data_IF_407671363432
#
_entry.id   IF_407671363432
#
_cell.length_a   1.000
_cell.length_b   1.000
_cell.length_c   1.000
_cell.angle_alpha   90.00
_cell.angle_beta   90.00
_cell.angle_gamma   90.00
#
_symmetry.space_group_name_H-M   'P 1'
#
loop_
_entity.id
_entity.type
_entity.pdbx_description
1 polymer ?
#
# COMPACT_ATOMS: atom_id res chain seq x y z
N UNK A 1 -5.81 19.81 -75.22
CA UNK A 1 -4.91 19.18 -75.63
C UNK A 1 -4.56 18.49 -73.97
N UNK A 2 -4.85 17.41 -74.03
CA UNK A 2 -3.89 16.03 -74.16
C UNK A 2 -3.57 15.91 -72.33
N UNK A 3 -4.13 14.85 -71.85
CA UNK A 3 -3.80 13.42 -71.56
C UNK A 3 -3.25 13.78 -70.07
N UNK A 4 -3.42 12.55 -69.70
CA UNK A 4 -3.73 11.30 -69.48
C UNK A 4 -4.92 10.87 -67.93
N UNK A 5 -5.96 9.84 -68.20
CA UNK A 5 -6.73 9.52 -67.96
C UNK A 5 -5.88 8.51 -67.17
N UNK A 6 -6.38 7.11 -66.47
CA UNK A 6 -5.83 5.87 -66.15
C UNK A 6 -4.27 5.98 -64.88
N UNK A 7 -4.71 5.54 -63.78
CA UNK A 7 -5.04 4.25 -63.30
C UNK A 7 -5.55 4.09 -62.02
N UNK A 8 -7.32 4.30 -61.68
CA UNK A 8 -7.23 3.68 -60.46
C UNK A 8 -8.04 2.12 -60.51
N UNK A 9 -7.08 1.60 -60.26
CA UNK A 9 -7.34 0.11 -59.96
C UNK A 9 -5.79 -0.57 -58.97
N UNK A 10 -5.94 -0.64 -57.90
CA UNK A 10 -5.60 -1.30 -57.08
C UNK A 10 -5.17 -1.19 -55.41
N UNK A 11 -6.13 -1.03 -54.94
CA UNK A 11 -6.61 -0.87 -53.30
C UNK A 11 -7.25 -2.11 -52.59
N UNK A 12 -6.91 -2.84 -53.04
CA UNK A 12 -8.21 -4.66 -52.58
C UNK A 12 -7.72 -5.36 -52.09
N UNK A 13 -7.02 -6.10 -50.91
CA UNK A 13 -6.46 -7.61 -50.91
C UNK A 13 -4.94 -7.09 -50.03
N UNK A 14 -4.61 -6.58 -48.78
CA UNK A 14 -3.77 -7.23 -48.02
C UNK A 14 -4.41 -7.59 -46.85
N UNK A 15 -5.02 -8.63 -47.21
CA UNK A 15 -5.96 -9.83 -45.82
C UNK A 15 -4.29 -9.49 -44.68
N UNK A 16 -3.99 -8.87 -43.06
CA UNK A 16 -3.33 -9.10 -42.74
C UNK A 16 -3.00 -10.57 -42.11
N UNK A 17 -2.62 -11.43 -42.29
CA UNK A 17 -2.18 -12.96 -41.94
C UNK A 17 -1.28 -12.63 -40.61
N UNK A 18 -2.19 -13.22 -39.74
CA UNK A 18 -1.05 -13.17 -38.64
C UNK A 18 0.00 -14.14 -38.44
N UNK A 19 1.19 -13.98 -38.21
CA UNK A 19 1.91 -15.02 -38.28
C UNK A 19 1.90 -15.91 -36.91
N UNK A 20 1.87 -17.13 -37.23
CA UNK A 20 1.52 -18.48 -36.46
C UNK A 20 3.29 -18.41 -35.40
N UNK A 21 3.25 -17.29 -34.61
CA UNK A 21 4.39 -18.25 -33.90
C UNK A 21 4.60 -19.51 -33.41
N UNK A 22 5.08 -20.56 -33.95
CA UNK A 22 5.10 -21.96 -33.29
C UNK A 22 4.53 -21.86 -31.94
N UNK A 23 3.68 -22.49 -31.31
CA UNK A 23 3.62 -22.78 -30.35
C UNK A 23 4.00 -24.25 -30.15
N UNK A 24 5.44 -24.42 -29.88
CA UNK A 24 6.25 -25.43 -29.84
C UNK A 24 5.25 -26.55 -28.73
N UNK A 25 5.18 -27.62 -29.70
CA UNK A 25 4.09 -28.06 -27.98
C UNK A 25 5.01 -29.26 -27.11
N UNK A 26 5.02 -28.68 -26.49
CA UNK A 26 5.82 -29.21 -25.53
C UNK A 26 5.38 -30.85 -24.90
N UNK A 27 6.05 -31.88 -26.03
CA UNK A 27 5.77 -33.13 -25.81
C UNK A 27 5.43 -33.59 -24.92
N UNK A 28 4.09 -34.07 -24.00
CA UNK A 28 3.68 -34.90 -23.01
C UNK A 28 4.76 -36.15 -22.73
N UNK A 29 6.11 -35.79 -22.56
CA UNK A 29 6.49 -37.05 -21.98
C UNK A 29 5.92 -37.87 -20.46
N UNK A 30 5.79 -38.81 -20.33
CA UNK A 30 5.11 -39.46 -19.83
C UNK A 30 5.46 -39.16 -17.99
N UNK A 31 4.89 -38.31 -17.09
CA UNK A 31 5.55 -37.85 -16.60
C UNK A 31 5.42 -39.65 -15.29
N UNK A 32 6.63 -39.47 -14.71
CA UNK A 32 6.91 -40.75 -13.50
C UNK A 32 6.08 -40.44 -12.12
N UNK A 33 5.46 -41.45 -11.54
CA UNK A 33 4.47 -40.96 -10.52
C UNK A 33 4.64 -39.77 -9.30
N UNK A 34 6.21 -40.47 -9.20
CA UNK A 34 6.66 -38.85 -8.22
C UNK A 34 6.64 -37.66 -8.80
N UNK A 35 6.60 -37.12 -9.87
CA UNK A 35 6.78 -36.09 -10.78
C UNK A 35 5.07 -35.58 -10.72
N UNK A 36 4.32 -36.46 -10.94
CA UNK A 36 2.66 -35.99 -10.50
C UNK A 36 1.87 -35.24 -9.29
N UNK A 37 2.77 -35.86 -8.29
CA UNK A 37 2.68 -35.39 -6.95
C UNK A 37 3.30 -34.31 -6.45
N UNK A 38 4.59 -34.08 -6.69
CA UNK A 38 5.00 -32.99 -6.98
C UNK A 38 4.20 -31.27 -8.04
N UNK A 39 4.18 -31.65 -8.90
CA UNK A 39 3.45 -30.92 -9.85
C UNK A 39 1.73 -30.61 -9.06
N UNK A 40 1.35 -31.89 -8.29
CA UNK A 40 -0.02 -31.48 -7.73
C UNK A 40 0.30 -30.10 -6.54
N UNK A 41 1.22 -31.13 -5.65
CA UNK A 41 1.45 -29.86 -4.85
C UNK A 41 1.62 -28.35 -4.97
N UNK A 42 2.73 -28.03 -6.03
CA UNK A 42 3.00 -26.87 -7.07
C UNK A 42 1.53 -25.77 -7.21
N UNK A 43 0.68 -26.93 -7.74
CA UNK A 43 -0.40 -26.21 -8.54
C UNK A 43 -1.47 -26.27 -7.16
N UNK A 44 -1.59 -26.54 -5.90
CA UNK A 44 -2.10 -26.46 -4.82
C UNK A 44 -1.89 -25.25 -4.20
N UNK A 45 -0.33 -25.18 -4.03
CA UNK A 45 0.42 -23.67 -3.54
C UNK A 45 0.41 -22.34 -4.02
N UNK A 46 0.32 -22.75 -5.58
CA UNK A 46 -0.22 -20.98 -6.42
C UNK A 46 -1.57 -21.14 -6.07
N UNK A 47 -2.75 -22.05 -6.24
CA UNK A 47 -3.99 -21.70 -6.02
C UNK A 47 -4.21 -21.43 -4.49
N UNK A 48 -3.90 -21.89 -3.69
CA UNK A 48 -3.82 -21.45 -2.08
C UNK A 48 -2.88 -19.41 -1.72
N UNK A 49 -2.50 -19.65 -2.90
CA UNK A 49 -1.63 -18.48 -2.82
C UNK A 49 -2.01 -17.10 -3.40
N UNK A 50 -2.52 -17.88 -4.65
CA UNK A 50 -3.87 -16.65 -5.14
C UNK A 50 -4.98 -16.71 -4.62
N UNK A 51 -5.06 -17.61 -3.55
CA UNK A 51 -6.95 -17.40 -3.40
C UNK A 51 -6.70 -15.84 -1.99
N UNK A 52 -5.73 -15.60 -1.67
CA UNK A 52 -5.65 -14.65 -1.01
C UNK A 52 -5.91 -13.51 -1.17
N UNK A 53 -6.65 -12.44 -0.82
CA UNK A 53 -7.25 -10.85 -0.86
C UNK A 53 -6.58 -9.77 -0.15
N UNK A 54 -5.15 -10.16 0.52
CA UNK A 54 -5.22 -9.53 1.67
C UNK A 54 -3.40 -9.73 1.61
N UNK A 55 -2.46 -8.99 1.25
CA UNK A 55 -0.71 -8.78 1.21
C UNK A 55 -0.37 -9.30 2.16
N UNK A 56 -0.49 -9.13 3.66
CA UNK A 56 -0.09 -9.69 4.90
C UNK A 56 -0.36 -11.33 4.70
N UNK A 57 -1.36 -11.65 4.27
CA UNK A 57 -1.82 -13.28 4.03
C UNK A 57 -1.21 -13.65 2.79
N UNK A 58 -1.24 -13.18 1.69
CA UNK A 58 0.04 -13.36 0.74
C UNK A 58 1.29 -13.25 0.80
N UNK A 59 1.77 -12.46 1.96
CA UNK A 59 3.31 -12.72 1.92
C UNK A 59 3.83 -14.03 2.92
N UNK A 60 2.39 -14.22 3.99
CA UNK A 60 2.63 -15.37 4.85
C UNK A 60 2.27 -17.03 3.84
N UNK A 61 1.65 -16.73 3.10
CA UNK A 61 1.59 -17.83 2.13
C UNK A 61 2.74 -18.33 1.36
N UNK A 62 3.04 -17.43 0.68
CA UNK A 62 4.07 -17.22 -0.01
C UNK A 62 5.65 -18.46 0.16
N UNK A 63 5.65 -17.25 1.37
CA UNK A 63 7.09 -17.75 2.27
C UNK A 63 6.93 -19.37 2.99
N UNK A 64 5.60 -19.27 3.23
CA UNK A 64 5.54 -20.77 3.43
C UNK A 64 5.54 -21.85 2.54
N UNK A 65 4.77 -21.02 1.29
CA UNK A 65 4.62 -22.35 -0.14
C UNK A 65 6.56 -22.92 -0.18
N UNK A 66 7.20 -21.60 -0.40
CA UNK A 66 8.19 -21.70 -1.03
C UNK A 66 9.36 -22.33 0.36
N UNK A 67 8.84 -22.68 1.22
CA UNK A 67 9.89 -23.08 2.76
C UNK A 67 9.57 -24.65 2.54
N UNK A 68 8.47 -25.03 2.13
CA UNK A 68 8.18 -26.74 2.25
C UNK A 68 8.50 -27.04 0.73
N UNK A 69 8.32 -26.80 -0.92
CA UNK A 69 8.67 -26.64 -1.46
C UNK A 69 9.85 -26.15 -2.07
N UNK A 70 10.97 -25.90 -1.55
CA UNK A 70 12.52 -25.81 -1.26
C UNK A 70 12.99 -25.99 -1.05
N UNK A 71 12.45 -27.22 0.84
CA UNK A 71 13.48 -27.32 1.25
C UNK A 71 13.87 -26.48 2.25
N UNK A 72 13.95 -25.95 2.20
CA UNK A 72 14.67 -24.26 2.82
C UNK A 72 15.09 -24.44 4.22
N UNK A 73 15.97 -24.04 4.76
CA UNK A 73 15.91 -23.63 6.37
C UNK A 73 15.31 -22.40 6.67
N UNK A 74 15.35 -21.74 6.18
CA UNK A 74 14.33 -20.29 6.09
C UNK A 74 14.32 -19.34 5.13
N UNK A 75 12.96 -19.25 5.01
CA UNK A 75 13.02 -18.21 3.60
C UNK A 75 12.30 -16.81 4.58
N UNK A 76 13.09 -15.65 4.06
CA UNK A 76 12.92 -14.25 4.15
C UNK A 76 12.16 -13.84 2.67
N UNK A 77 10.83 -12.69 2.87
CA UNK A 77 10.47 -11.80 1.98
C UNK A 77 10.60 -10.73 2.92
N UNK A 78 11.55 -9.77 1.90
CA UNK A 78 11.55 -8.55 2.26
C UNK A 78 10.48 -7.68 1.34
N UNK A 79 10.30 -6.85 2.12
CA UNK A 79 9.31 -6.18 1.17
C UNK A 79 9.62 -4.44 1.28
N UNK A 80 9.83 -3.45 0.13
CA UNK A 80 10.10 -2.37 -0.20
C UNK A 80 8.60 -1.24 -0.72
N UNK A 81 9.04 -0.24 -0.45
CA UNK A 81 7.74 1.00 -1.12
C UNK A 81 7.86 0.75 -2.56
N UNK A 82 6.49 0.85 -3.09
CA UNK A 82 6.40 0.59 -4.52
C UNK A 82 7.45 2.15 -5.11
N UNK A 83 6.52 3.03 -4.46
CA UNK A 83 6.77 4.29 -5.12
C UNK A 83 8.10 5.00 -4.37
N UNK A 84 8.89 4.42 -4.02
CA UNK A 84 9.82 4.97 -3.47
C UNK A 84 11.36 4.33 -3.40
N UNK A 85 12.72 4.69 -2.86
CA UNK A 85 13.84 4.41 -3.08
C UNK A 85 13.91 2.85 -2.52
N UNK A 86 14.31 2.07 -3.40
CA UNK A 86 14.79 0.21 -2.82
C UNK A 86 14.88 -0.01 -1.30
N UNK A 87 14.53 0.22 -0.32
CA UNK A 87 14.45 0.15 1.38
C UNK A 87 13.99 -0.98 1.33
N UNK A 88 14.48 -2.10 2.23
CA UNK A 88 13.42 -2.34 3.08
C UNK A 88 12.53 -2.02 4.38
N UNK A 89 11.39 -2.17 4.13
CA UNK A 89 10.93 -1.40 5.19
C UNK A 89 10.20 -2.64 6.14
N UNK A 90 9.87 -4.14 5.60
CA UNK A 90 9.68 -5.17 6.66
C UNK A 90 10.23 -6.63 5.63
N UNK A 91 10.29 -7.21 6.55
CA UNK A 91 10.62 -8.45 6.71
C UNK A 91 9.51 -9.56 7.02
N UNK A 92 9.01 -10.58 6.22
CA UNK A 92 8.28 -11.92 6.58
C UNK A 92 9.09 -13.00 6.67
N UNK A 93 9.68 -13.48 7.70
CA UNK A 93 10.66 -14.59 7.84
C UNK A 93 10.11 -15.82 7.87
N UNK A 94 9.94 -17.31 7.28
CA UNK A 94 9.65 -18.49 7.97
C UNK A 94 10.83 -19.19 8.25
N UNK A 95 10.68 -19.40 9.35
CA UNK A 95 11.85 -20.60 10.03
C UNK A 95 10.86 -22.35 10.47
N UNK A 96 11.82 -23.06 10.45
CA UNK A 96 11.50 -24.40 10.89
C UNK A 96 11.46 -24.42 12.65
N UNK A 97 10.93 -24.44 12.98
CA UNK A 97 11.03 -24.98 14.60
C UNK A 97 11.70 -26.38 15.02
N UNK A 98 12.20 -26.60 16.51
CA UNK A 98 12.84 -27.85 16.75
C UNK A 98 12.25 -29.18 16.42
N UNK A 99 10.77 -29.13 16.30
CA UNK A 99 9.71 -30.17 15.62
C UNK A 99 9.89 -30.34 14.42
N UNK A 100 9.68 -29.03 13.39
CA UNK A 100 10.39 -29.21 12.00
C UNK A 100 9.22 -28.55 11.75
N UNK A 101 8.23 -27.50 12.15
CA UNK A 101 7.26 -26.84 12.34
C UNK A 101 7.58 -25.96 11.48
N UNK A 102 7.02 -25.28 10.67
CA UNK A 102 7.32 -23.95 10.09
C UNK A 102 6.70 -22.50 11.06
N UNK A 103 7.55 -22.16 11.69
CA UNK A 103 7.00 -20.18 12.51
C UNK A 103 7.10 -19.37 11.54
N UNK A 104 6.18 -18.18 11.48
CA UNK A 104 6.02 -16.94 11.04
C UNK A 104 6.41 -16.14 11.59
N UNK A 105 7.75 -15.27 11.57
CA UNK A 105 8.07 -14.21 12.57
C UNK A 105 7.60 -12.74 11.52
N UNK A 106 7.13 -11.63 11.78
CA UNK A 106 7.43 -10.57 11.18
C UNK A 106 7.96 -9.40 11.46
N UNK A 107 8.52 -8.95 11.20
CA UNK A 107 9.99 -7.86 11.51
C UNK A 107 9.78 -6.40 10.89
N UNK A 108 9.67 -5.23 11.75
CA UNK A 108 9.95 -4.36 11.08
C UNK A 108 11.38 -3.59 10.97
N UNK A 109 12.10 -3.44 10.44
CA UNK A 109 13.70 -3.42 10.07
C UNK A 109 13.67 -1.79 10.00
N UNK A 110 14.77 -2.11 10.70
CA UNK A 110 15.84 -0.82 11.39
C UNK A 110 16.96 -0.81 10.03
N UNK A 111 16.87 -0.02 9.15
CA UNK A 111 17.77 0.19 8.09
C UNK A 111 19.33 0.46 8.14
N UNK A 112 19.67 0.03 9.29
CA UNK A 112 21.09 0.03 9.92
C UNK A 112 21.52 -1.61 10.32
N UNK A 113 20.83 -2.40 10.11
CA UNK A 113 20.99 -4.05 10.35
C UNK A 113 22.24 -4.23 9.56
N UNK A 114 23.21 -4.88 10.09
CA UNK A 114 24.02 -5.67 8.79
C UNK A 114 23.43 -6.93 7.83
N UNK A 115 22.58 -7.31 8.97
CA UNK A 115 21.76 -9.10 8.38
C UNK A 115 20.70 -8.17 7.26
N UNK A 116 20.46 -7.46 6.98
CA UNK A 116 20.04 -6.68 5.60
C UNK A 116 20.71 -6.42 4.64
N UNK A 117 22.00 -6.19 4.26
CA UNK A 117 22.76 -5.52 3.50
C UNK A 117 22.64 -6.61 2.28
N UNK A 118 22.52 -7.76 2.31
CA UNK A 118 22.13 -8.55 1.15
C UNK A 118 20.67 -8.77 0.61
N UNK A 119 20.15 -8.10 0.90
CA UNK A 119 18.63 -7.41 0.45
C UNK A 119 18.68 -6.51 0.06
N UNK A 120 19.15 -5.64 0.70
CA UNK A 120 19.40 -4.31 0.54
C UNK A 120 19.78 -3.94 -1.13
N UNK A 121 20.92 -4.88 -1.18
CA UNK A 121 21.62 -5.20 -2.44
C UNK A 121 21.51 -5.35 -3.53
N UNK A 122 20.61 -6.32 -3.06
CA UNK A 122 19.63 -7.08 -4.06
C UNK A 122 19.00 -6.18 -4.88
N UNK A 123 17.68 -5.31 -3.72
CA UNK A 123 16.36 -4.70 -4.37
C UNK A 123 17.24 -3.25 -5.12
N UNK A 124 18.63 -3.17 -4.76
CA UNK A 124 19.35 -1.79 -5.27
C UNK A 124 19.95 -2.02 -6.85
N UNK A 125 20.95 -3.19 -6.70
CA UNK A 125 21.39 -4.11 -8.12
C UNK A 125 19.80 -4.81 -8.71
N UNK A 126 19.01 -4.92 -8.49
CA UNK A 126 17.77 -6.10 -9.35
C UNK A 126 18.72 -7.02 -10.16
N UNK A 127 19.95 -7.50 -9.59
CA UNK A 127 20.33 -8.57 -10.13
C UNK A 127 20.25 -10.01 -8.64
N UNK A 128 20.25 -10.97 -9.07
CA UNK A 128 19.90 -12.39 -7.96
C UNK A 128 21.41 -12.91 -7.45
N UNK A 129 21.64 -12.86 -6.48
CA UNK A 129 22.64 -12.78 -5.46
C UNK A 129 22.71 -14.63 -4.78
N UNK A 130 23.92 -15.03 -4.58
CA UNK A 130 23.93 -16.22 -4.46
C UNK A 130 25.44 -16.16 -3.50
N UNK A 131 25.47 -16.85 -2.55
CA UNK A 131 26.83 -16.81 -1.40
C UNK A 131 26.78 -18.12 -0.62
N UNK A 132 27.72 -18.47 -0.09
CA UNK A 132 28.39 -19.58 1.18
C UNK A 132 28.44 -18.61 2.33
N UNK A 133 27.57 -18.79 2.98
CA UNK A 133 27.63 -18.17 4.81
C UNK A 133 27.86 -19.61 5.67
N UNK A 134 29.30 -20.05 6.17
CA UNK A 134 29.22 -21.40 6.77
C UNK A 134 28.90 -22.21 6.63
N UNK A 135 28.75 -22.88 5.76
CA UNK A 135 28.11 -24.10 5.12
C UNK A 135 26.58 -24.17 4.85
N UNK A 136 26.11 -22.99 5.00
CA UNK A 136 24.66 -22.80 4.21
C UNK A 136 24.70 -22.10 3.09
N UNK A 137 24.06 -22.41 2.15
CA UNK A 137 23.88 -21.69 0.76
C UNK A 137 22.63 -20.54 0.85
N UNK A 138 22.99 -19.39 0.49
CA UNK A 138 22.24 -18.67 0.60
C UNK A 138 21.87 -18.06 -0.86
N UNK A 139 20.46 -17.68 -1.35
CA UNK A 139 19.66 -17.64 -2.33
C UNK A 139 19.40 -16.42 -2.26
N UNK A 140 19.82 -15.12 -2.81
CA UNK A 140 18.85 -13.92 -3.02
C UNK A 140 18.16 -13.24 -4.34
N UNK A 141 16.78 -13.44 -4.62
CA UNK A 141 16.09 -13.51 -5.83
C UNK A 141 15.35 -12.04 -5.15
N UNK A 142 15.71 -10.85 -6.72
CA UNK A 142 14.41 -9.57 -6.51
C UNK A 142 13.41 -9.87 -7.29
N UNK A 143 12.31 -9.23 -6.27
CA UNK A 143 10.85 -9.38 -7.12
C UNK A 143 11.10 -7.79 -7.73
N UNK A 144 10.46 -8.44 -9.17
CA UNK A 144 10.63 -7.02 -9.51
C UNK A 144 9.00 -6.88 -10.33
N UNK A 145 8.50 -5.51 -10.10
CA UNK A 145 7.22 -5.02 -10.61
C UNK A 145 7.68 -3.92 -11.56
N UNK A 146 7.25 -3.78 -13.13
CA UNK A 146 7.33 -3.10 -14.10
C UNK A 146 8.78 -2.72 -14.05
N UNK A 147 9.65 -3.35 -13.51
CA UNK A 147 11.34 -2.98 -14.10
C UNK A 147 11.83 -2.47 -12.53
N UNK A 148 10.95 -2.46 -11.78
CA UNK A 148 11.65 -2.06 -10.27
C UNK A 148 11.55 -2.77 -8.97
N UNK A 149 12.12 -2.82 -8.28
CA UNK A 149 12.70 -4.31 -7.31
C UNK A 149 11.29 -3.70 -6.38
N UNK A 150 10.56 -4.36 -5.85
CA UNK A 150 9.41 -3.84 -5.15
C UNK A 150 9.62 -5.03 -3.91
N UNK A 151 10.96 -5.45 -3.58
CA UNK A 151 11.35 -6.75 -2.82
C UNK A 151 12.12 -7.49 -3.18
N UNK A 152 12.33 -8.48 -2.33
CA UNK A 152 13.68 -10.10 -1.96
C UNK A 152 13.07 -10.83 -1.56
N UNK A 153 13.04 -11.73 -2.03
CA UNK A 153 13.12 -13.07 -1.63
C UNK A 153 14.76 -13.89 -1.25
N UNK A 154 14.64 -14.10 0.21
CA UNK A 154 16.19 -14.67 0.76
C UNK A 154 15.70 -15.99 0.69
N UNK A 155 15.95 -17.28 0.56
CA UNK A 155 16.12 -18.56 1.26
C UNK A 155 17.83 -19.05 1.53
N UNK A 156 17.83 -19.78 2.32
CA UNK A 156 18.80 -20.64 3.17
C UNK A 156 18.63 -21.97 3.07
N UNK A 157 19.70 -22.70 2.81
CA UNK A 157 19.69 -23.91 2.70
C UNK A 157 20.95 -24.81 3.17
N UNK A 158 20.63 -25.55 3.53
CA UNK A 158 22.40 -26.16 3.44
C UNK A 158 22.03 -27.77 2.58
N UNK A 159 21.88 -27.71 1.09
CA UNK A 159 21.55 -28.19 0.17
C UNK A 159 21.48 -27.13 -0.85
N UNK A 160 22.44 -27.28 -1.96
CA UNK A 160 22.33 -26.92 -3.31
C UNK A 160 20.71 -26.31 -3.62
N UNK A 161 21.19 -24.69 -3.94
CA UNK A 161 19.66 -23.98 -4.22
C UNK A 161 19.44 -23.46 -5.79
N UNK A 162 20.55 -24.18 -6.68
CA UNK A 162 20.57 -24.36 -8.02
C UNK A 162 19.18 -24.86 -8.61
N UNK A 163 18.85 -26.11 -8.23
CA UNK A 163 17.47 -26.70 -8.69
C UNK A 163 16.28 -25.95 -8.32
N UNK A 164 16.07 -25.10 -7.07
CA UNK A 164 15.26 -24.65 -6.68
C UNK A 164 14.97 -23.28 -7.14
N UNK A 165 16.16 -22.32 -8.17
CA UNK A 165 15.96 -21.53 -8.25
C UNK A 165 14.72 -20.65 -9.39
N UNK A 166 14.59 -21.99 -10.80
CA UNK A 166 13.32 -21.23 -11.03
C UNK A 166 11.90 -22.07 -10.63
N UNK A 167 12.01 -22.16 -9.43
CA UNK A 167 10.97 -22.37 -8.96
C UNK A 167 10.53 -20.92 -8.04
N UNK A 168 12.22 -20.29 -7.19
CA UNK A 168 12.27 -18.92 -6.73
C UNK A 168 11.62 -18.31 -7.64
N UNK A 169 12.15 -17.71 -9.01
CA UNK A 169 12.17 -16.84 -9.84
C UNK A 169 10.81 -17.09 -10.34
N UNK A 170 9.76 -18.49 -10.46
CA UNK A 170 8.73 -18.31 -10.84
C UNK A 170 7.43 -17.69 -9.63
N UNK A 171 7.73 -18.04 -8.72
CA UNK A 171 6.91 -17.41 -7.37
C UNK A 171 7.17 -16.03 -7.19
N UNK A 172 8.48 -15.38 -6.94
CA UNK A 172 9.16 -13.75 -7.24
C UNK A 172 8.05 -13.47 -8.42
N UNK A 173 7.72 -14.07 -9.59
CA UNK A 173 6.84 -13.04 -10.47
C UNK A 173 5.27 -13.27 -10.20
N UNK A 174 5.10 -14.69 -10.32
CA UNK A 174 3.94 -14.31 -9.63
C UNK A 174 3.22 -13.54 -8.39
N UNK A 175 3.81 -13.26 -7.31
CA UNK A 175 3.93 -12.22 -6.11
C UNK A 175 3.76 -11.07 -6.81
N UNK A 176 5.12 -10.85 -7.66
CA UNK A 176 5.07 -9.41 -8.52
C UNK A 176 3.70 -8.94 -9.08
N UNK A 177 3.42 -9.51 -10.26
CA UNK A 177 2.12 -9.81 -10.94
C UNK A 177 0.32 -9.19 -10.01
N UNK A 178 0.66 -10.31 -9.06
CA UNK A 178 -0.43 -10.70 -7.70
C UNK A 178 -0.64 -8.96 -7.38
N UNK A 179 0.91 -8.35 -6.48
CA UNK A 179 0.83 -7.61 -5.91
C UNK A 179 0.52 -6.56 -6.37
N UNK A 180 0.82 -5.91 -8.31
CA UNK A 180 0.32 -5.09 -8.73
C UNK A 180 -1.29 -5.39 -8.90
N UNK A 181 -1.79 -6.34 -9.42
CA UNK A 181 -3.26 -6.34 -9.58
C UNK A 181 -4.06 -6.17 -8.12
N UNK A 182 -3.34 -6.53 -6.74
CA UNK A 182 -4.17 -6.08 -5.38
C UNK A 182 -4.01 -4.76 -5.41
N UNK A 183 -2.57 -4.10 -5.50
CA UNK A 183 -2.29 -2.97 -5.81
C UNK A 183 -2.65 -1.75 -6.16
N UNK A 184 -3.82 -1.91 -7.78
CA UNK A 184 -4.54 -1.99 -8.49
C UNK A 184 -6.22 -1.42 -7.56
N UNK A 185 -6.33 -2.43 -7.19
CA UNK A 185 -7.81 -3.02 -6.44
C UNK A 185 -7.48 -2.00 -5.01
N UNK A 186 -6.81 -1.78 -4.57
CA UNK A 186 -6.34 -0.99 -3.89
C UNK A 186 -6.71 0.55 -3.61
N UNK A 187 -6.40 1.05 -4.90
CA UNK A 187 -6.09 2.73 -5.39
C UNK A 187 -7.33 3.13 -5.81
N UNK A 188 -7.55 4.49 -5.93
CA UNK A 188 -8.76 5.07 -6.49
C UNK A 188 -8.34 5.38 -7.83
N UNK A 189 -8.84 5.14 -8.96
CA UNK A 189 -8.55 5.24 -10.36
C UNK A 189 -7.88 6.86 -11.00
N UNK A 190 -8.92 7.57 -9.65
CA UNK A 190 -8.63 9.14 -10.73
C UNK A 190 -7.39 9.52 -10.26
N UNK A 191 -7.25 9.46 -8.58
CA UNK A 191 -6.55 9.97 -7.75
C UNK A 191 -5.01 9.17 -7.56
N UNK A 192 -5.18 7.91 -7.57
CA UNK A 192 -3.69 6.79 -7.10
C UNK A 192 -4.03 7.02 -6.14
N UNK A 193 -4.61 7.56 -5.18
CA UNK A 193 -4.81 7.63 -3.37
C UNK A 193 -5.32 6.25 -3.26
N UNK A 194 -5.06 5.75 -1.89
CA UNK A 194 -6.04 4.48 -1.49
C UNK A 194 -7.10 4.50 -1.58
N UNK A 195 -7.68 4.07 -2.00
CA UNK A 195 -9.33 3.87 -1.44
C UNK A 195 -10.39 3.44 -0.60
N UNK A 196 -10.88 3.67 -0.09
CA UNK A 196 -11.69 3.49 1.45
C UNK A 196 -11.71 2.29 1.46
N UNK A 197 -12.02 0.90 0.81
CA UNK A 197 -11.53 -0.52 1.15
C UNK A 197 -10.68 -0.77 2.29
N UNK A 198 -9.22 0.26 1.93
CA UNK A 198 -8.29 -0.18 2.71
C UNK A 198 -8.07 0.36 3.70
N UNK A 199 -8.82 1.08 4.12
CA UNK A 199 -8.93 2.17 5.28
C UNK A 199 -8.86 1.67 6.40
N UNK A 200 -9.07 0.51 6.98
CA UNK A 200 -9.28 -0.42 8.11
C UNK A 200 -8.07 -1.18 8.21
N UNK A 201 -7.51 -1.64 7.68
CA UNK A 201 -5.80 -2.16 7.22
C UNK A 201 -5.29 -1.20 7.59
N UNK A 202 -4.87 -0.46 6.56
CA UNK A 202 -3.82 0.65 7.24
C UNK A 202 -4.08 1.16 8.12
N UNK A 203 -5.29 1.42 9.04
CA UNK A 203 -5.22 2.04 10.55
C UNK A 203 -4.65 0.79 11.30
N UNK A 204 -5.69 -0.40 11.32
CA UNK A 204 -4.78 -1.44 11.48
C UNK A 204 -3.21 -1.42 11.97
N UNK A 205 -2.54 -1.55 11.13
CA UNK A 205 -1.70 -1.76 10.75
C UNK A 205 -0.28 -0.26 11.50
N UNK A 206 -1.58 1.05 11.80
CA UNK A 206 -0.12 2.16 12.03
C UNK A 206 -0.85 2.02 13.94
N UNK A 207 -1.85 1.41 14.50
CA UNK A 207 -2.07 0.99 15.69
C UNK A 207 -0.98 -0.39 15.93
N UNK A 208 -1.11 -0.93 15.17
CA UNK A 208 0.41 -2.24 15.81
C UNK A 208 2.06 -1.81 15.44
N UNK A 209 2.37 -1.01 14.82
CA UNK A 209 2.92 -0.21 14.63
C UNK A 209 3.29 0.76 15.58
N UNK A 210 2.43 1.43 16.35
CA UNK A 210 2.65 2.18 17.82
C UNK A 210 2.96 1.26 18.89
N UNK A 211 1.88 -0.05 19.16
CA UNK A 211 2.40 -0.79 20.13
C UNK A 211 3.82 -1.32 20.17
N UNK A 212 4.36 -1.75 19.10
CA UNK A 212 5.52 -2.52 18.85
C UNK A 212 6.37 -1.22 19.57
N UNK A 213 6.38 0.31 19.08
CA UNK A 213 7.47 0.80 19.39
C UNK A 213 6.96 1.60 20.77
N UNK A 214 5.90 1.46 21.58
CA UNK A 214 5.94 1.53 22.87
C UNK A 214 6.17 0.47 24.05
N UNK A 215 6.18 -1.15 23.33
CA UNK A 215 7.17 -2.06 24.05
C UNK A 215 8.21 -2.06 23.77
N UNK A 216 8.99 -1.79 22.91
CA UNK A 216 10.53 -1.55 22.70
C UNK A 216 11.25 0.16 23.37
N UNK A 217 9.71 0.76 24.12
CA UNK A 217 10.87 1.67 24.63
C UNK A 217 10.53 1.69 26.43
N UNK A 218 10.21 0.27 26.76
CA UNK A 218 10.50 -0.42 28.13
C UNK A 218 11.34 -1.59 28.53
N UNK A 219 12.24 -0.94 28.41
CA UNK A 219 13.35 -1.84 29.09
C UNK A 219 13.95 -1.12 30.98
N UNK A 220 13.00 -1.02 31.73
CA UNK A 220 13.35 -1.55 33.23
C UNK A 220 12.91 -0.65 34.24
N UNK A 221 12.12 0.73 33.92
CA UNK A 221 12.03 1.30 34.91
C UNK A 221 10.92 1.04 36.26
N UNK A 222 11.20 0.89 37.42
CA UNK A 222 10.49 0.62 37.98
C UNK A 222 9.21 1.67 38.77
N UNK A 223 8.06 1.56 39.18
CA UNK A 223 7.30 2.28 39.61
C UNK A 223 7.68 3.96 39.75
N UNK A 224 6.74 4.80 39.29
CA UNK A 224 6.22 6.13 40.22
C UNK A 224 5.97 6.73 38.83
N UNK A 225 6.30 7.11 37.91
CA UNK A 225 5.45 7.94 37.12
C UNK A 225 4.69 8.19 35.90
N UNK A 226 3.13 8.27 36.07
CA UNK A 226 2.33 7.78 34.96
C UNK A 226 2.90 8.79 33.70
N UNK A 227 3.70 9.23 33.46
CA UNK A 227 4.11 10.00 31.92
C UNK A 227 4.22 9.25 30.56
N UNK A 228 3.66 8.40 30.77
CA UNK A 228 4.11 7.95 28.86
C UNK A 228 4.36 9.02 28.25
N UNK A 229 5.49 8.69 27.32
CA UNK A 229 6.43 10.14 26.37
C UNK A 229 5.23 11.07 26.11
N UNK A 230 4.81 11.97 26.63
CA UNK A 230 4.27 12.75 26.09
C UNK A 230 3.77 13.01 24.78
N UNK A 231 2.63 12.43 24.11
CA UNK A 231 2.51 12.72 22.71
C UNK A 231 2.19 12.29 21.40
N UNK A 232 2.55 10.85 21.47
CA UNK A 232 2.79 10.11 20.34
C UNK A 232 1.23 8.79 19.90
N UNK A 233 0.42 9.90 19.12
CA UNK A 233 -1.08 9.40 19.25
C UNK A 233 -1.03 8.92 17.51
N UNK A 234 -2.46 7.98 17.46
CA UNK A 234 -2.82 7.96 15.66
C UNK A 234 -3.84 9.15 15.78
N UNK A 235 -3.90 9.95 14.50
CA UNK A 235 -4.86 10.26 14.28
C UNK A 235 -5.29 10.75 12.96
N UNK A 236 -6.51 10.88 12.69
CA UNK A 236 -7.23 10.73 11.39
C UNK A 236 -7.52 11.73 11.17
N UNK A 237 -7.80 12.55 9.88
CA UNK A 237 -8.24 13.87 9.42
C UNK A 237 -9.32 13.44 8.28
N UNK A 238 -10.75 14.10 8.13
CA UNK A 238 -11.56 13.93 6.98
C UNK A 238 -11.33 15.35 6.62
N UNK A 239 -11.54 15.36 5.30
CA UNK A 239 -11.71 17.08 4.35
C UNK A 239 -12.20 16.72 3.05
N UNK A 240 -12.97 17.54 2.93
CA UNK A 240 -14.53 17.69 2.06
C UNK A 240 -13.62 18.98 1.40
N UNK A 241 -13.82 19.19 0.17
CA UNK A 241 -13.49 20.31 -1.01
C UNK A 241 -15.42 21.72 -0.65
N UNK A 242 -14.53 22.61 -0.60
CA UNK A 242 -16.05 23.41 -0.25
C UNK A 242 -16.27 23.98 -1.28
N UNK A 243 -17.89 23.59 -1.62
CA UNK A 243 -18.64 23.90 -2.39
C UNK A 243 -18.07 23.16 -3.98
N UNK A 244 -18.31 22.20 -3.90
CA UNK A 244 -17.40 21.38 -4.92
C UNK A 244 -18.73 21.13 -6.01
N UNK A 245 -19.82 20.87 -5.23
CA UNK A 245 -21.28 20.87 -6.26
C UNK A 245 -20.99 21.92 -6.89
N UNK A 246 -21.01 23.21 -6.71
CA UNK A 246 -21.00 24.38 -7.60
C UNK A 246 -19.32 24.99 -8.77
N UNK A 247 -18.88 24.06 -8.16
CA UNK A 247 -17.74 23.49 -9.38
C UNK A 247 -17.95 23.16 -10.79
N UNK A 248 -19.03 21.61 -10.33
CA UNK A 248 -19.68 20.85 -11.50
C UNK A 248 -20.28 21.62 -11.36
N UNK A 249 -21.40 22.14 -11.26
CA UNK A 249 -22.55 22.66 -11.77
C UNK A 249 -21.78 24.07 -12.50
N UNK A 250 -20.64 24.26 -12.67
CA UNK A 250 -21.17 25.69 -13.39
C UNK A 250 -19.44 25.91 -14.38
N UNK A 251 -18.55 24.29 -14.25
CA UNK A 251 -17.90 24.11 -14.92
C UNK A 251 -17.72 22.75 -16.06
N UNK A 252 -18.57 21.82 -14.87
CA UNK A 252 -19.07 20.63 -15.71
C UNK A 252 -17.61 19.24 -15.15
N UNK A 253 -17.99 18.21 -14.94
CA UNK A 253 -17.42 17.49 -14.39
C UNK A 253 -16.38 17.04 -14.21
N UNK A 254 -15.56 17.01 -15.73
CA UNK A 254 -14.47 17.34 -16.18
C UNK A 254 -13.47 18.12 -15.40
N UNK A 255 -14.01 19.21 -15.20
CA UNK A 255 -12.98 20.39 -14.44
C UNK A 255 -13.06 19.77 -12.66
N UNK A 256 -14.47 19.42 -12.45
CA UNK A 256 -14.56 18.61 -11.29
C UNK A 256 -12.95 17.88 -11.04
N UNK A 257 -13.29 16.74 -11.82
CA UNK A 257 -12.33 15.67 -11.64
C UNK A 257 -10.85 16.23 -11.67
N UNK A 258 -10.55 17.34 -12.57
CA UNK A 258 -9.37 18.15 -12.81
C UNK A 258 -9.15 18.27 -11.02
N UNK A 259 -9.81 19.55 -10.75
CA UNK A 259 -9.34 20.02 -9.08
C UNK A 259 -9.33 18.79 -7.99
N UNK A 260 -10.15 17.60 -8.27
CA UNK A 260 -9.72 16.29 -7.48
C UNK A 260 -8.13 15.82 -7.75
N UNK A 261 -8.03 15.23 -8.75
CA UNK A 261 -6.81 15.20 -9.24
C UNK A 261 -5.39 16.47 -9.08
N UNK A 262 -5.55 17.77 -9.44
CA UNK A 262 -4.36 18.26 -8.76
C UNK A 262 -4.77 18.49 -7.14
N UNK A 263 -5.46 18.60 -6.25
CA UNK A 263 -5.78 18.31 -4.99
C UNK A 263 -4.80 17.14 -4.31
N UNK A 264 -5.78 16.27 -5.34
CA UNK A 264 -4.52 14.87 -4.58
C UNK A 264 -2.90 14.91 -4.88
N UNK A 265 -2.88 15.31 -5.68
CA UNK A 265 -1.33 15.75 -6.20
C UNK A 265 -0.58 16.60 -4.91
N UNK A 266 -1.27 17.99 -4.59
CA UNK A 266 -0.83 18.47 -3.38
C UNK A 266 -1.11 18.18 -2.12
N UNK A 267 -1.88 17.28 -1.81
CA UNK A 267 -1.82 16.07 -1.06
C UNK A 267 -0.38 15.13 -0.44
N UNK A 268 -0.27 15.12 -2.05
CA UNK A 268 1.39 14.14 -1.72
C UNK A 268 2.53 14.86 -1.25
N UNK A 269 2.51 16.10 -1.91
CA UNK A 269 3.27 17.45 -1.83
C UNK A 269 3.55 17.88 -0.54
N UNK A 270 2.28 17.73 -0.25
CA UNK A 270 2.27 18.21 1.14
C UNK A 270 2.56 17.44 2.67
N UNK A 271 1.99 16.30 2.45
CA UNK A 271 1.88 15.44 3.80
C UNK A 271 3.04 14.45 4.07
N UNK A 272 3.68 13.76 5.09
CA UNK A 272 5.00 12.94 5.26
C UNK A 272 4.90 11.21 4.44
N UNK A 273 5.19 11.07 4.37
CA UNK A 273 5.57 9.06 3.73
C UNK A 273 5.04 8.71 5.11
N UNK A 274 5.27 8.62 6.01
CA UNK A 274 4.29 7.76 7.02
C UNK A 274 2.95 8.27 7.26
N UNK A 275 2.39 9.16 6.42
CA UNK A 275 0.89 9.92 6.65
C UNK A 275 0.32 8.97 5.44
N UNK A 276 -0.75 8.10 6.02
CA UNK A 276 -1.55 7.33 4.60
C UNK A 276 -2.83 8.58 4.04
N UNK A 277 -3.03 8.47 2.93
CA UNK A 277 -3.97 9.35 2.12
C UNK A 277 -4.72 8.88 1.33
N UNK A 278 -6.08 8.82 1.38
CA UNK A 278 -7.01 8.45 1.11
C UNK A 278 -7.70 8.76 -0.10
N UNK A 279 -8.41 8.62 -1.00
CA UNK A 279 -9.99 9.40 -1.44
C UNK A 279 -11.34 8.33 -1.11
N UNK A 280 -12.56 8.95 -0.04
CA UNK A 280 -13.15 7.91 0.21
C UNK A 280 -14.69 7.64 -0.82
N UNK A 281 -14.80 8.77 -1.86
CA UNK A 281 -15.71 8.73 -2.82
C UNK A 281 -15.81 10.51 -3.20
N UNK A 282 -16.38 10.88 -4.34
CA UNK A 282 -16.30 11.98 -4.88
C UNK A 282 -15.28 13.26 -4.43
N UNK A 283 -15.79 14.04 -3.67
CA UNK A 283 -14.99 15.07 -3.20
C UNK A 283 -14.21 15.02 -1.63
N UNK A 284 -14.59 14.06 -0.80
CA UNK A 284 -14.33 13.24 0.23
C UNK A 284 -12.61 12.68 0.45
N UNK A 285 -11.71 13.50 1.38
CA UNK A 285 -10.68 12.43 1.37
C UNK A 285 -9.85 12.34 2.80
N UNK A 286 -9.68 11.01 3.05
CA UNK A 286 -9.11 10.85 4.37
C UNK A 286 -7.44 11.06 4.53
N UNK A 287 -7.18 11.29 5.49
CA UNK A 287 -5.46 10.87 5.89
C UNK A 287 -5.65 10.55 7.31
N UNK A 288 -4.37 9.01 7.51
CA UNK A 288 -4.05 8.91 8.46
C UNK A 288 -2.95 8.74 8.54
N UNK A 289 -2.78 9.46 10.13
CA UNK A 289 -0.99 9.90 10.76
C UNK A 289 -0.61 8.85 11.32
N UNK A 290 0.88 8.89 11.25
CA UNK A 290 1.57 8.02 11.73
C UNK A 290 1.52 8.76 13.44
N UNK A 291 2.37 8.00 14.32
CA UNK A 291 2.53 8.56 15.64
C UNK A 291 3.16 9.83 15.66
N UNK A 292 1.90 10.70 16.30
CA UNK A 292 2.63 12.10 16.72
C UNK A 292 1.46 13.16 17.73
N UNK A 293 1.74 14.10 17.64
CA UNK A 293 1.15 15.32 18.95
C UNK A 293 -0.24 15.60 17.91
N UNK A 294 -0.79 16.33 18.64
CA UNK A 294 -2.41 16.86 18.37
C UNK A 294 -1.55 18.37 17.62
N UNK A 295 -0.76 19.08 18.71
CA UNK A 295 -0.34 20.25 17.88
C UNK A 295 0.10 20.02 16.32
N UNK A 296 1.16 19.30 16.27
CA UNK A 296 1.68 18.93 14.91
C UNK A 296 0.87 18.35 14.40
N UNK A 297 -0.24 17.46 14.20
CA UNK A 297 -1.50 17.33 13.61
C UNK A 297 -1.96 18.86 12.93
N UNK A 298 -2.36 19.50 13.42
CA UNK A 298 -3.55 20.63 13.18
C UNK A 298 -2.12 21.96 13.14
N UNK A 299 -1.05 22.05 12.98
CA UNK A 299 0.04 22.91 12.26
C UNK A 299 -0.30 22.19 10.57
N UNK A 300 -0.09 20.88 10.45
CA UNK A 300 0.15 20.20 9.22
C UNK A 300 -1.15 20.63 8.67
N UNK A 301 -2.25 20.17 9.08
CA UNK A 301 -3.86 20.40 8.21
C UNK A 301 -3.97 21.80 8.11
N UNK A 302 -3.80 22.98 9.22
CA UNK A 302 -4.05 23.99 8.40
C UNK A 302 -3.30 24.65 7.46
N UNK A 303 -1.54 24.14 7.45
CA UNK A 303 -0.59 24.69 6.61
C UNK A 303 -1.10 24.38 5.58
N UNK A 304 -1.56 22.52 4.91
CA UNK A 304 -2.25 22.35 4.14
C UNK A 304 -3.56 22.99 3.59
N UNK A 305 -4.84 23.27 4.52
CA UNK A 305 -5.38 23.98 4.10
C UNK A 305 -5.46 25.82 3.57
N UNK A 306 -4.35 26.03 3.94
CA UNK A 306 -3.69 27.65 3.63
C UNK A 306 -3.29 26.93 2.20
N UNK A 307 -2.48 26.30 1.89
CA UNK A 307 -1.92 26.33 0.24
C UNK A 307 -2.98 26.42 -0.59
N UNK A 308 -3.91 25.15 -0.21
CA UNK A 308 -4.96 24.77 -0.75
C UNK A 308 -5.91 26.02 -1.45
N UNK A 309 -6.00 27.24 -0.03
CA UNK A 309 -6.57 28.38 -0.32
C UNK A 309 -6.13 29.43 -1.11
N UNK A 310 -4.54 29.56 -0.86
CA UNK A 310 -3.84 30.01 -2.02
C UNK A 310 -3.37 29.46 -3.19
N UNK A 311 -3.68 28.50 -3.87
CA UNK A 311 -3.57 27.71 -4.51
C UNK A 311 -4.53 27.94 -5.38
N UNK A 312 -4.19 28.26 -6.93
CA UNK A 312 -4.58 28.55 -8.32
C UNK A 312 -4.83 27.50 -9.03
N UNK A 313 -6.15 26.67 -9.10
CA UNK A 313 -6.88 26.17 -9.86
C UNK A 313 -6.97 26.52 -11.19
N UNK A 314 -6.36 25.37 -12.32
CA UNK A 314 -6.76 25.92 -13.69
C UNK A 314 -8.12 25.99 -14.04
N UNK A 315 -8.45 27.37 -14.80
CA UNK A 315 -10.02 27.32 -15.01
C UNK A 315 -11.19 27.75 -13.85
N UNK A 316 -10.86 27.38 -12.60
CA UNK A 316 -11.92 27.09 -11.52
C UNK A 316 -10.99 28.31 -10.49
N UNK A 317 -9.74 28.58 -10.71
CA UNK A 317 -9.62 29.97 -9.66
C UNK A 317 -9.20 29.54 -8.32
N UNK A 318 -9.52 29.80 -7.29
CA UNK A 318 -9.13 29.21 -5.70
C UNK A 318 -10.52 28.51 -5.28
N UNK A 319 -10.04 27.56 -4.50
CA UNK A 319 -10.87 26.69 -3.80
C UNK A 319 -10.53 26.34 -2.70
N UNK A 320 -11.71 26.05 -1.52
CA UNK A 320 -10.92 25.44 -0.05
C UNK A 320 -11.94 24.46 0.33
N UNK A 321 -11.17 24.13 1.68
CA UNK A 321 -10.99 23.11 1.59
C UNK A 321 -12.15 22.83 3.44
N UNK A 322 -12.34 22.24 4.26
CA UNK A 322 -12.79 22.42 5.23
C UNK A 322 -12.10 20.92 5.78
N UNK A 323 -11.75 21.00 7.23
CA UNK A 323 -10.63 19.68 7.73
C UNK A 323 -11.37 19.35 9.12
N UNK A 324 -11.72 17.73 9.44
CA UNK A 324 -12.21 17.64 10.50
C UNK A 324 -10.95 16.83 11.04
N UNK A 325 -10.95 16.54 12.47
CA UNK A 325 -9.52 15.55 12.58
C UNK A 325 -10.03 15.02 14.02
N UNK A 326 -9.71 13.69 14.37
CA UNK A 326 -9.82 13.23 15.58
C UNK A 326 -9.07 12.20 16.22
N UNK A 327 -8.15 12.06 17.31
CA UNK A 327 -7.09 11.35 17.68
C UNK A 327 -7.74 9.37 17.77
N UNK A 328 -6.91 8.68 17.57
CA UNK A 328 -7.56 7.24 17.19
C UNK A 328 -6.89 6.54 18.86
N UNK A 329 -8.31 5.92 19.30
CA UNK A 329 -8.08 5.17 20.36
C UNK A 329 -6.91 3.69 20.04
N UNK A 330 -6.92 3.32 21.07
CA UNK A 330 -6.32 1.97 20.24
C UNK A 330 -7.17 0.80 20.49
N UNK A 331 -8.18 0.44 21.40
CA UNK A 331 -9.42 -0.18 21.18
C UNK A 331 -10.50 0.56 20.18
N UNK A 332 -10.69 1.79 19.63
CA UNK A 332 -11.53 2.53 18.92
C UNK A 332 -12.06 1.55 17.16
N UNK A 333 -13.05 1.49 17.27
CA UNK A 333 -13.51 0.84 15.86
C UNK A 333 -13.48 1.88 14.91
N UNK A 334 -12.98 1.55 13.76
CA UNK A 334 -12.68 2.48 12.65
C UNK A 334 -13.80 3.62 12.36
N UNK A 335 -15.29 2.64 12.34
CA UNK A 335 -16.37 3.97 12.15
C UNK A 335 -16.42 5.14 13.21
N UNK A 336 -15.92 4.48 14.24
CA UNK A 336 -16.58 5.55 15.51
C UNK A 336 -15.34 6.61 15.44
N UNK A 337 -14.03 6.43 15.14
CA UNK A 337 -12.97 7.41 14.83
C UNK A 337 -13.49 8.15 13.65
N UNK A 338 -13.58 7.51 12.18
CA UNK A 338 -14.65 8.02 11.47
C UNK A 338 -15.88 9.31 11.67
N UNK A 339 -16.60 8.64 12.31
CA UNK A 339 -17.59 9.61 13.07
C UNK A 339 -17.57 10.62 13.52
N UNK A 340 -16.34 10.39 14.59
CA UNK A 340 -15.75 11.87 15.24
C UNK A 340 -15.23 12.54 14.87
N UNK A 341 -14.31 12.54 13.86
CA UNK A 341 -13.44 13.54 12.46
C UNK A 341 -14.89 14.23 11.93
N UNK A 342 -15.52 13.28 11.57
CA UNK A 342 -16.82 14.23 10.62
C UNK A 342 -17.81 15.11 11.39
N UNK A 343 -17.51 14.79 12.96
CA UNK A 343 -18.13 15.60 13.61
C UNK A 343 -17.76 16.82 13.21
N UNK A 344 -16.50 17.35 13.12
CA UNK A 344 -15.80 17.94 13.57
C UNK A 344 -15.67 18.66 11.83
N UNK A 345 -15.67 17.89 11.20
CA UNK A 345 -15.70 18.94 9.56
C UNK A 345 -16.99 19.34 9.55
N UNK A 346 -18.00 18.43 9.79
CA UNK A 346 -19.71 19.23 9.90
C UNK A 346 -19.56 20.54 10.37
N UNK A 347 -19.08 20.59 11.58
CA UNK A 347 -19.14 21.85 12.65
C UNK A 347 -17.76 22.97 11.73
N UNK A 348 -16.76 22.90 10.96
CA UNK A 348 -15.97 23.24 9.97
C UNK A 348 -17.13 23.80 9.09
N UNK A 349 -17.69 23.07 8.47
CA UNK A 349 -18.86 23.61 7.08
C UNK A 349 -19.72 24.44 7.54
N UNK A 350 -20.09 23.90 8.65
CA UNK A 350 -21.95 25.05 9.74
C UNK A 350 -20.63 26.60 9.94
N UNK A 351 -19.74 26.07 10.20
CA UNK A 351 -19.16 27.65 10.84
C UNK A 351 -18.54 28.33 9.74
N UNK A 352 -18.40 28.86 8.78
CA UNK A 352 -17.89 29.47 7.67
C UNK A 352 -17.37 28.77 6.52
N UNK A 353 -16.77 27.35 6.45
CA UNK A 353 -16.13 26.59 5.96
C UNK A 353 -14.65 27.27 5.93
N UNK A 354 -13.55 26.84 5.19
CA UNK A 354 -12.43 26.92 4.92
C UNK A 354 -11.23 26.98 6.21
N UNK A 355 -11.76 25.94 7.53
CA UNK A 355 -11.36 26.03 8.76
C UNK A 355 -11.04 24.47 9.25
N UNK A 356 -10.31 24.37 9.85
CA UNK A 356 -9.91 22.98 10.61
C UNK A 356 -10.33 23.30 11.71
N UNK A 357 -10.43 22.26 12.45
CA UNK A 357 -11.19 21.36 13.60
C UNK A 357 -11.31 19.78 14.39
N UNK A 358 -10.40 20.09 15.44
CA UNK A 358 -10.18 18.67 16.10
C UNK A 358 -11.55 18.43 16.89
N UNK A 359 -12.04 16.93 16.95
CA UNK A 359 -13.14 16.35 17.77
C UNK A 359 -12.63 16.66 19.32
N UNK A 360 -11.56 16.58 19.48
CA UNK A 360 -11.13 16.42 21.08
C UNK A 360 -11.19 18.05 21.24
N UNK A 361 -11.21 18.79 20.89
CA UNK A 361 -11.02 20.26 21.25
C UNK A 361 -12.72 20.56 21.39
N UNK A 362 -13.09 20.35 19.91
CA UNK A 362 -14.62 20.52 20.45
C UNK A 362 -15.60 20.35 21.53
N UNK A 363 -15.04 18.89 21.54
CA UNK A 363 -15.59 18.14 22.92
C UNK A 363 -15.80 18.76 24.14
N UNK A 364 -14.15 19.16 24.36
CA UNK A 364 -13.66 19.97 25.74
C UNK A 364 -14.35 21.22 26.22
N UNK A 365 -15.02 21.78 24.72
CA UNK A 365 -15.30 22.97 24.53
C UNK A 365 -17.53 23.06 24.63
N UNK A 366 -17.53 21.76 25.07
CA UNK A 366 -19.08 21.42 25.13
C UNK A 366 -19.96 21.73 23.45
N UNK A 367 -19.46 22.11 22.81
CA UNK A 367 -19.78 22.45 21.35
C UNK A 367 -20.59 21.64 20.27
N UNK A 368 -20.21 20.37 20.47
CA UNK A 368 -20.55 19.31 20.01
C UNK A 368 -21.97 18.77 20.60
N UNK A 369 -22.52 19.24 21.70
CA UNK A 369 -23.95 18.75 22.24
C UNK A 369 -25.09 19.33 21.29
N UNK A 370 -25.01 20.14 20.42
CA UNK A 370 -26.21 20.40 19.60
C UNK A 370 -26.23 19.79 17.99
N UNK A 371 -25.14 19.36 17.68
CA UNK A 371 -24.68 18.78 15.99
C UNK A 371 -25.35 17.22 15.85
N UNK A 372 -25.94 16.86 16.88
CA UNK A 372 -26.58 15.42 16.83
C UNK A 372 -27.45 15.03 15.48
N UNK A 373 -27.62 15.54 14.57
CA UNK A 373 -28.82 15.23 13.98
C UNK A 373 -28.54 15.55 12.01
N UNK A 374 -27.94 15.60 11.46
CA UNK A 374 -27.90 15.42 10.30
C UNK A 374 -25.87 15.44 9.53
N UNK A 375 -25.39 13.95 9.76
CA UNK A 375 -24.00 13.90 8.94
C UNK A 375 -24.38 12.70 8.37
N UNK A 376 -25.00 12.10 7.66
CA UNK A 376 -25.00 10.74 7.06
C UNK A 376 -23.47 10.59 5.91
N UNK A 377 -22.32 10.31 6.41
CA UNK A 377 -21.76 10.09 5.55
C UNK A 377 -22.37 8.46 4.68
N UNK A 378 -22.77 8.28 3.63
CA UNK A 378 -22.83 7.12 3.26
C UNK A 378 -22.24 5.78 3.69
N UNK A 379 -22.72 5.11 4.53
CA UNK A 379 -21.54 4.53 5.36
C UNK A 379 -22.08 2.84 4.64
N UNK A 380 -22.49 2.85 3.70
CA UNK A 380 -23.04 1.29 2.95
C UNK A 380 -22.71 1.38 1.10
#
# INVERSE_FOLDING_TARGET
>A
MAECEETAHDLANSRYVPDATEHKAMSVTSLAPGNLLAHSRLLDSVAAFTHHRDTDALDRSLVLSLAELASARSVSLAKGDIDRCPRVESIVQCTPDVQGNYRLQVFDVDAADPAMAGLSRCMESQEVHAEMLGGVQRLIVPILCEGRAIGALQLDSGVPLSASRPLVDGFARIYANYTALLSESERDKLTGLYNRRNFERHLQHLLRQREQVQQAAEPGTRHGDTSSPVGTQVWLAIFDIDHFKRINDSYGHIYGDEVILLLAQQMRASFRQNDVLFRFGGEEFVILFGATDEATVHAVLERFRLHIAEHVFPQVGHITVSIGYARVGTHDYPATVLDRADKALYFAKENGRNSTYGYESLSKRGVLGHALAAGTIDLF
#
